data_IF_805685721548
#
_entry.id   IF_805685721548
#
_cell.length_a   1.000
_cell.length_b   1.000
_cell.length_c   1.000
_cell.angle_alpha   90.00
_cell.angle_beta   90.00
_cell.angle_gamma   90.00
#
_symmetry.space_group_name_H-M   'P 1'
#
loop_
_entity.id
_entity.type
_entity.pdbx_description
1 polymer ?
#
# COMPACT_ATOMS: atom_id res chain seq x y z
N UNK A 1 13.80 -34.46 43.33
CA UNK A 1 12.57 -34.77 42.31
C UNK A 1 11.46 -33.87 42.23
N UNK A 2 11.40 -31.89 41.84
CA UNK A 2 10.40 -31.44 41.81
C UNK A 2 9.99 -30.84 40.19
N UNK A 3 9.41 -31.00 40.10
CA UNK A 3 8.26 -31.08 38.61
C UNK A 3 8.34 -29.26 38.42
N UNK A 4 9.21 -28.97 37.49
CA UNK A 4 8.84 -27.68 36.66
C UNK A 4 7.53 -27.91 35.80
N UNK A 5 6.80 -27.35 36.41
CA UNK A 5 5.42 -26.91 35.40
C UNK A 5 6.23 -26.46 33.86
N UNK A 6 5.91 -27.32 32.98
CA UNK A 6 5.95 -26.69 31.65
C UNK A 6 4.70 -25.31 31.67
N UNK A 7 4.99 -23.76 31.57
CA UNK A 7 4.06 -22.89 31.07
C UNK A 7 4.33 -23.54 29.78
N UNK A 8 3.23 -23.74 28.79
CA UNK A 8 2.99 -24.12 27.53
C UNK A 8 1.89 -22.65 27.73
N UNK A 9 2.64 -21.11 27.06
CA UNK A 9 2.03 -19.93 26.97
C UNK A 9 0.50 -20.52 26.06
N UNK A 10 -0.29 -20.89 26.18
CA UNK A 10 -1.67 -20.95 25.40
C UNK A 10 -1.57 -19.46 24.62
N UNK A 11 -1.57 -19.54 23.57
CA UNK A 11 -1.57 -18.35 22.68
C UNK A 11 -3.37 -17.83 22.28
N UNK A 12 -3.57 -17.21 23.33
CA UNK A 12 -5.21 -16.49 23.47
C UNK A 12 -5.16 -16.53 21.48
N UNK A 13 -6.30 -16.98 21.05
CA UNK A 13 -7.03 -16.60 20.08
C UNK A 13 -7.33 -15.23 20.06
N UNK A 14 -6.61 -14.75 18.73
CA UNK A 14 -6.55 -13.31 18.94
C UNK A 14 -7.48 -12.44 18.67
N UNK A 15 -8.80 -11.61 19.26
CA UNK A 15 -9.65 -11.15 19.56
C UNK A 15 -9.90 -10.74 18.05
N UNK A 16 -11.11 -10.99 17.70
CA UNK A 16 -11.47 -10.52 16.56
C UNK A 16 -11.98 -9.37 16.02
N UNK A 17 -10.97 -8.54 15.37
CA UNK A 17 -11.57 -6.81 15.55
C UNK A 17 -12.39 -6.67 14.70
N UNK A 18 -13.97 -6.42 14.24
CA UNK A 18 -14.64 -6.70 13.05
C UNK A 18 -14.70 -5.06 12.45
N UNK A 19 -14.24 -4.23 13.32
CA UNK A 19 -13.86 -2.50 12.33
C UNK A 19 -13.01 -2.97 11.32
N UNK A 20 -11.72 -3.54 12.01
CA UNK A 20 -10.84 -3.90 11.00
C UNK A 20 -11.15 -4.43 9.67
N UNK A 21 -12.09 -5.61 9.43
CA UNK A 21 -12.72 -6.48 8.97
C UNK A 21 -13.19 -5.54 7.58
N UNK A 22 -14.46 -4.81 8.64
CA UNK A 22 -15.37 -3.62 7.41
C UNK A 22 -14.39 -2.78 7.00
N UNK A 23 -13.17 -2.43 7.45
CA UNK A 23 -12.06 -1.40 7.00
C UNK A 23 -11.66 -2.17 5.75
N UNK A 24 -11.30 -3.20 5.63
CA UNK A 24 -10.43 -3.99 4.86
C UNK A 24 -12.04 -4.23 3.81
N UNK A 25 -13.00 -4.63 4.01
CA UNK A 25 -14.27 -4.67 2.55
C UNK A 25 -14.50 -3.62 1.93
N UNK A 26 -14.07 -2.34 2.80
CA UNK A 26 -14.42 -1.12 2.28
C UNK A 26 -12.82 -0.92 1.42
N UNK A 27 -11.71 -1.09 1.57
CA UNK A 27 -10.17 -1.03 0.59
C UNK A 27 -10.45 -2.10 -0.57
N UNK A 28 -11.14 -3.61 -0.69
CA UNK A 28 -11.21 -3.78 -1.59
C UNK A 28 -12.23 -3.36 -2.64
N UNK A 29 -13.70 -2.97 -2.05
CA UNK A 29 -14.36 -2.69 -2.70
C UNK A 29 -13.57 -1.19 -3.74
N UNK A 30 -13.19 -0.11 -2.91
CA UNK A 30 -12.46 0.77 -3.49
C UNK A 30 -11.34 0.70 -4.62
N UNK A 31 -10.79 -0.79 -4.61
CA UNK A 31 -9.71 -1.06 -5.54
C UNK A 31 -10.57 -1.85 -6.74
N UNK A 32 -11.44 -2.36 -6.15
CA UNK A 32 -12.50 -2.90 -7.17
C UNK A 32 -12.91 -1.73 -8.52
N UNK A 33 -13.29 -0.81 -7.79
CA UNK A 33 -14.05 0.30 -8.33
C UNK A 33 -12.95 1.02 -9.00
N UNK A 34 -12.09 1.03 -8.66
CA UNK A 34 -10.55 1.83 -9.16
C UNK A 34 -10.60 1.33 -10.89
N UNK A 35 -10.60 -0.11 -10.57
CA UNK A 35 -10.44 -0.58 -12.11
C UNK A 35 -11.75 -0.58 -13.08
N UNK A 36 -12.63 -0.46 -12.19
CA UNK A 36 -14.05 -0.55 -13.33
C UNK A 36 -14.41 0.91 -13.75
N UNK A 37 -14.10 2.21 -13.11
CA UNK A 37 -14.15 3.50 -13.45
C UNK A 37 -12.68 3.26 -14.74
N UNK A 38 -12.00 2.75 -14.07
CA UNK A 38 -10.76 3.29 -15.93
C UNK A 38 -11.40 2.03 -16.65
N UNK A 39 -11.74 1.49 -16.81
CA UNK A 39 -12.12 0.23 -17.58
C UNK A 39 -13.25 0.88 -18.59
N UNK A 40 -14.06 1.77 -17.27
CA UNK A 40 -15.43 2.25 -18.40
C UNK A 40 -14.96 3.73 -18.90
N UNK A 41 -14.31 4.88 -18.14
CA UNK A 41 -13.59 6.31 -18.51
C UNK A 41 -12.34 6.13 -18.62
N UNK A 42 -12.52 7.05 -19.64
CA UNK A 42 -10.74 7.37 -20.45
C UNK A 42 -10.71 8.51 -19.87
N UNK A 43 -9.03 8.90 -19.34
CA UNK A 43 -8.74 9.99 -18.33
C UNK A 43 -8.03 10.58 -19.63
N UNK A 44 -8.49 11.07 -20.71
CA UNK A 44 -7.78 12.25 -21.85
C UNK A 44 -9.17 13.25 -21.89
N UNK A 45 -8.08 14.52 -22.20
CA UNK A 45 -9.29 15.45 -22.23
C UNK A 45 -10.50 15.05 -23.24
N UNK A 46 -10.10 14.88 -24.55
CA UNK A 46 -10.90 14.72 -25.61
C UNK A 46 -12.08 13.87 -24.93
N UNK A 47 -12.47 12.52 -24.17
CA UNK A 47 -12.89 11.79 -23.87
C UNK A 47 -13.60 12.80 -22.79
N UNK A 48 -13.12 13.56 -21.72
CA UNK A 48 -13.71 14.14 -20.74
C UNK A 48 -14.66 15.00 -20.91
N UNK A 49 -13.96 15.76 -22.54
CA UNK A 49 -14.69 17.59 -23.35
C UNK A 49 -16.07 15.96 -23.47
N UNK A 50 -16.39 15.57 -24.01
CA UNK A 50 -17.53 15.01 -24.46
C UNK A 50 -18.41 14.33 -23.84
N UNK A 51 -18.40 14.02 -22.55
CA UNK A 51 -19.30 13.42 -21.27
C UNK A 51 -20.51 14.59 -21.16
N UNK A 52 -21.34 14.19 -20.41
CA UNK A 52 -22.38 15.23 -19.89
C UNK A 52 -21.68 15.19 -18.16
N UNK A 53 -22.49 16.68 -17.79
CA UNK A 53 -21.90 17.11 -16.72
C UNK A 53 -22.17 15.58 -15.51
N UNK A 54 -23.13 15.40 -15.67
CA UNK A 54 -23.23 14.21 -14.95
C UNK A 54 -22.41 12.88 -14.86
N UNK A 55 -22.46 12.80 -16.02
CA UNK A 55 -21.22 11.83 -15.96
C UNK A 55 -19.85 12.49 -15.65
N UNK A 56 -19.49 13.21 -16.07
CA UNK A 56 -18.27 13.51 -15.30
C UNK A 56 -18.21 13.81 -13.83
N UNK A 57 -19.08 14.11 -13.45
CA UNK A 57 -19.12 14.12 -11.51
C UNK A 57 -18.74 12.92 -11.17
N UNK A 58 -19.89 12.25 -11.44
CA UNK A 58 -19.88 10.62 -11.28
C UNK A 58 -18.37 9.87 -11.21
N UNK A 59 -17.69 10.35 -12.82
CA UNK A 59 -16.69 9.82 -13.15
C UNK A 59 -15.53 10.23 -11.95
N UNK A 60 -15.09 11.45 -12.19
CA UNK A 60 -14.78 12.06 -10.91
C UNK A 60 -14.64 11.72 -9.24
N UNK A 61 -15.76 11.98 -8.75
CA UNK A 61 -16.05 11.15 -7.58
C UNK A 61 -15.78 9.86 -7.32
N UNK A 62 -15.81 8.70 -8.22
CA UNK A 62 -15.85 7.22 -8.17
C UNK A 62 -14.21 7.49 -8.13
N UNK A 63 -13.65 8.15 -9.25
CA UNK A 63 -12.09 7.39 -9.04
C UNK A 63 -11.31 8.19 -8.29
N UNK A 64 -11.86 9.67 -7.26
CA UNK A 64 -11.36 9.85 -6.14
C UNK A 64 -11.18 9.02 -4.78
N UNK A 65 -12.50 8.81 -5.12
CA UNK A 65 -13.13 7.73 -3.63
C UNK A 65 -12.51 6.25 -3.97
N UNK A 66 -12.26 5.67 -5.21
CA UNK A 66 -11.89 4.54 -5.02
C UNK A 66 -10.19 4.68 -5.49
N UNK A 67 -9.76 5.72 -5.00
CA UNK A 67 -8.05 5.52 -4.38
C UNK A 67 -7.75 5.72 -3.25
N UNK A 68 -8.51 5.72 -2.16
CA UNK A 68 -8.84 5.34 -0.91
C UNK A 68 -8.64 3.78 -0.66
N UNK A 69 -8.47 2.69 -1.55
CA UNK A 69 -8.33 1.59 -1.44
C UNK A 69 -7.07 1.16 -0.53
N UNK A 70 -5.91 1.78 -1.21
CA UNK A 70 -4.43 1.66 -1.20
C UNK A 70 -4.01 2.05 0.50
N UNK A 71 -4.17 3.56 0.24
CA UNK A 71 -4.29 4.14 1.81
C UNK A 71 -5.07 3.37 2.91
N UNK A 72 -6.38 2.36 3.39
CA UNK A 72 -6.70 1.72 3.65
C UNK A 72 -6.12 0.72 4.17
N UNK A 73 -5.72 0.01 3.02
CA UNK A 73 -4.81 -1.15 3.25
C UNK A 73 -3.84 -1.08 4.03
N UNK A 74 -3.05 0.02 3.87
CA UNK A 74 -1.49 0.24 4.57
C UNK A 74 -1.41 0.86 5.81
N UNK A 75 -3.02 1.57 6.12
CA UNK A 75 -3.37 2.06 7.36
C UNK A 75 -3.80 0.84 8.50
N UNK A 76 -4.48 0.13 7.64
CA UNK A 76 -4.46 -1.32 8.54
C UNK A 76 -3.33 -2.17 9.01
N UNK A 77 -2.63 -2.10 7.89
CA UNK A 77 -0.81 -2.98 8.04
C UNK A 77 -0.28 -2.37 9.10
N UNK A 78 -0.34 -1.07 9.10
CA UNK A 78 0.14 -0.13 10.28
C UNK A 78 -0.29 -0.69 11.79
N UNK A 79 -1.55 -0.42 11.66
CA UNK A 79 -2.45 -0.78 13.04
C UNK A 79 -2.53 -2.05 13.50
N UNK A 80 -2.52 -3.08 12.33
CA UNK A 80 -1.62 -4.69 12.97
C UNK A 80 -0.92 -4.81 13.60
N UNK A 81 0.74 -4.61 12.41
CA UNK A 81 1.86 -4.94 12.93
C UNK A 81 3.15 -3.92 13.29
N UNK A 82 2.67 -2.83 13.34
CA UNK A 82 3.52 -1.77 13.73
C UNK A 82 3.17 -1.82 15.45
N UNK A 83 2.01 -1.66 16.25
CA UNK A 83 1.67 -1.96 17.86
C UNK A 83 2.23 -3.54 18.07
N UNK A 84 3.46 -3.65 17.85
CA UNK A 84 4.13 -4.98 18.38
C UNK A 84 5.55 -4.72 18.49
N UNK A 85 6.04 -5.32 19.40
CA UNK A 85 7.61 -5.03 19.91
C UNK A 85 8.26 -6.57 19.30
N UNK A 86 8.90 -6.45 18.25
CA UNK A 86 9.95 -7.79 17.34
C UNK A 86 10.91 -7.79 18.28
N UNK A 87 11.28 -8.95 19.35
CA UNK A 87 12.47 -9.55 19.17
C UNK A 87 12.98 -10.08 17.92
N UNK A 88 14.87 -10.06 18.16
CA UNK A 88 15.21 -10.48 17.12
C UNK A 88 15.00 -12.32 16.36
N UNK A 89 14.66 -12.89 17.45
CA UNK A 89 13.68 -14.28 16.90
C UNK A 89 12.64 -13.68 16.04
N UNK A 90 11.73 -13.10 16.64
CA UNK A 90 10.09 -12.61 16.24
C UNK A 90 10.66 -12.18 15.13
N UNK A 91 11.30 -10.96 14.29
CA UNK A 91 11.88 -10.71 13.46
C UNK A 91 11.94 -11.65 12.15
N UNK A 92 13.13 -12.39 12.89
CA UNK A 92 13.17 -13.78 11.31
C UNK A 92 11.83 -14.82 11.44
N UNK A 93 11.29 -14.83 12.36
CA UNK A 93 9.60 -15.32 12.61
C UNK A 93 9.05 -14.52 11.46
N UNK A 94 8.65 -13.24 11.31
CA UNK A 94 7.98 -12.70 10.55
C UNK A 94 8.45 -12.66 9.61
N UNK A 95 9.56 -12.29 8.98
CA UNK A 95 10.42 -12.77 7.63
C UNK A 95 10.05 -14.28 6.57
N UNK A 96 10.46 -14.89 7.82
CA UNK A 96 9.97 -16.60 7.00
C UNK A 96 8.30 -16.91 6.64
N UNK A 97 7.43 -16.43 7.67
CA UNK A 97 5.99 -16.82 7.58
C UNK A 97 5.63 -15.91 7.21
N UNK A 98 5.58 -14.56 7.14
CA UNK A 98 4.83 -13.46 6.69
C UNK A 98 5.54 -12.42 5.16
N UNK A 99 6.66 -12.05 5.12
CA UNK A 99 7.12 -12.10 3.80
C UNK A 99 7.64 -13.03 3.08
N UNK A 100 8.27 -14.04 3.19
CA UNK A 100 8.61 -15.39 2.26
C UNK A 100 7.42 -15.85 1.89
N UNK A 101 5.90 -16.29 2.30
CA UNK A 101 4.54 -16.37 1.98
C UNK A 101 4.30 -15.46 1.20
N UNK A 102 4.08 -14.03 1.47
CA UNK A 102 3.90 -13.25 0.31
C UNK A 102 4.59 -13.08 -0.49
N UNK A 103 5.76 -13.10 -0.77
CA UNK A 103 6.98 -13.45 -1.88
C UNK A 103 6.48 -14.63 -2.89
N UNK A 104 6.39 -15.57 -2.22
CA UNK A 104 5.90 -17.04 -3.43
C UNK A 104 4.45 -17.02 -3.94
N UNK A 105 3.68 -16.58 -2.79
CA UNK A 105 2.37 -15.96 -3.31
C UNK A 105 2.31 -15.26 -4.79
N UNK A 106 3.12 -14.46 -4.66
CA UNK A 106 3.73 -13.39 -5.51
C UNK A 106 3.71 -13.62 -6.67
N UNK A 107 5.28 -14.52 -6.46
CA UNK A 107 5.98 -15.79 -7.90
C UNK A 107 4.80 -16.51 -8.41
N UNK A 108 3.94 -16.99 -7.88
CA UNK A 108 3.33 -17.69 -8.39
C UNK A 108 2.53 -17.33 -9.29
N UNK A 109 1.44 -16.30 -9.13
CA UNK A 109 0.97 -15.55 -9.48
C UNK A 109 1.24 -14.73 -10.55
N UNK A 110 2.74 -14.33 -10.69
CA UNK A 110 3.38 -13.98 -11.56
C UNK A 110 3.63 -14.75 -13.06
N UNK A 111 4.10 -16.12 -12.52
CA UNK A 111 3.55 -17.45 -13.43
C UNK A 111 2.52 -17.41 -14.03
N UNK A 112 1.37 -17.65 -13.47
CA UNK A 112 0.23 -17.59 -13.62
C UNK A 112 -0.33 -16.80 -14.63
N UNK A 113 -0.15 -15.49 -14.47
CA UNK A 113 -0.67 -14.16 -15.58
C UNK A 113 0.37 -14.46 -16.60
N UNK A 114 1.80 -15.05 -16.71
CA UNK A 114 2.44 -15.06 -17.95
C UNK A 114 1.79 -16.12 -18.70
N UNK A 115 1.54 -16.67 -18.00
CA UNK A 115 0.79 -18.66 -18.27
C UNK A 115 -0.82 -17.97 -19.38
N UNK A 116 -1.36 -16.74 -18.58
CA UNK A 116 -2.84 -16.53 -19.03
C UNK A 116 -2.61 -15.78 -20.35
N UNK A 117 -1.42 -14.63 -20.32
CA UNK A 117 -1.47 -13.82 -21.17
C UNK A 117 -1.01 -14.63 -22.61
N UNK A 118 -0.04 -15.60 -22.43
CA UNK A 118 0.14 -16.42 -23.97
C UNK A 118 -0.51 -17.34 -23.84
N UNK A 119 -1.67 -18.10 -23.65
CA UNK A 119 -2.60 -18.88 -23.39
C UNK A 119 -3.92 -18.28 -24.28
N UNK A 120 -4.30 -17.26 -23.41
CA UNK A 120 -5.66 -16.20 -23.87
C UNK A 120 -5.91 -15.23 -24.21
N UNK A 121 -4.46 -14.50 -24.32
CA UNK A 121 -4.26 -13.13 -24.87
C UNK A 121 -3.75 -13.06 -26.03
N UNK A 122 -3.10 -14.13 -26.54
CA UNK A 122 -2.16 -15.05 -27.93
C UNK A 122 -0.66 -13.75 -27.74
N UNK A 123 -0.53 -13.39 -26.39
CA UNK A 123 1.31 -13.04 -26.44
C UNK A 123 2.15 -13.93 -26.75
N UNK A 124 3.29 -13.46 -27.24
CA UNK A 124 4.20 -14.24 -27.68
C UNK A 124 5.03 -14.75 -26.00
N UNK A 125 5.14 -15.76 -25.87
CA UNK A 125 5.91 -16.07 -24.22
C UNK A 125 7.14 -16.32 -24.27
N UNK A 126 7.84 -15.18 -23.67
CA UNK A 126 9.18 -14.80 -23.70
C UNK A 126 9.65 -15.03 -22.02
N UNK A 127 10.46 -16.39 -21.93
CA UNK A 127 10.92 -16.47 -20.78
C UNK A 127 11.96 -15.75 -19.70
N UNK A 128 12.70 -14.82 -20.94
CA UNK A 128 13.37 -13.50 -20.39
C UNK A 128 12.81 -12.62 -19.41
N UNK A 129 11.55 -12.26 -20.47
CA UNK A 129 10.53 -11.78 -19.53
C UNK A 129 9.95 -11.90 -18.02
N UNK A 130 9.69 -12.93 -18.52
CA UNK A 130 9.36 -13.70 -16.98
C UNK A 130 10.39 -13.61 -16.07
N UNK A 131 11.62 -14.16 -15.75
CA UNK A 131 12.93 -14.15 -15.33
C UNK A 131 12.55 -12.43 -14.86
N UNK A 132 13.05 -11.54 -15.72
CA UNK A 132 12.76 -10.19 -15.55
C UNK A 132 12.00 -10.15 -14.16
N UNK A 133 10.30 -10.53 -14.27
CA UNK A 133 9.46 -10.02 -14.01
C UNK A 133 9.34 -10.86 -12.51
N UNK A 134 10.03 -11.82 -12.28
CA UNK A 134 9.91 -12.54 -11.29
C UNK A 134 11.30 -11.92 -10.36
N UNK A 135 12.11 -11.39 -10.83
CA UNK A 135 13.32 -10.51 -9.92
C UNK A 135 12.85 -8.58 -9.77
N UNK A 136 11.47 -8.91 -10.08
CA UNK A 136 11.04 -7.78 -10.02
C UNK A 136 11.98 -6.33 -11.05
N UNK A 137 13.11 -6.81 -11.96
CA UNK A 137 13.46 -5.57 -12.99
C UNK A 137 12.33 -5.29 -14.06
N UNK A 138 11.33 -6.11 -14.21
CA UNK A 138 10.14 -5.78 -15.28
C UNK A 138 8.44 -5.91 -14.38
N UNK A 139 8.05 -4.74 -14.38
CA UNK A 139 7.09 -4.93 -13.90
C UNK A 139 5.91 -5.91 -14.96
N UNK A 140 5.04 -6.43 -14.33
CA UNK A 140 3.80 -7.06 -15.13
C UNK A 140 3.17 -6.11 -15.65
N UNK A 141 2.53 -6.31 -16.72
CA UNK A 141 1.81 -5.29 -17.61
C UNK A 141 0.57 -5.09 -17.25
N UNK A 142 -0.02 -5.27 -15.87
CA UNK A 142 -1.27 -5.05 -15.42
C UNK A 142 -1.21 -4.02 -14.19
N UNK A 143 -2.33 -2.75 -14.64
CA UNK A 143 -2.03 -1.61 -13.83
C UNK A 143 -2.28 -1.33 -12.52
N UNK A 144 -2.66 -2.69 -11.95
CA UNK A 144 -2.66 -3.44 -10.65
C UNK A 144 -1.39 -3.71 -9.69
N UNK A 145 -0.31 -4.15 -10.29
CA UNK A 145 0.86 -5.20 -10.34
C UNK A 145 2.12 -3.69 -9.43
N UNK A 146 2.00 -2.75 -9.68
CA UNK A 146 2.28 -2.19 -8.84
C UNK A 146 2.65 -1.62 -7.90
N UNK A 147 1.34 -2.40 -7.30
CA UNK A 147 1.14 -2.52 -5.28
C UNK A 147 2.08 -3.69 -5.03
N UNK A 148 2.71 -4.55 -5.59
CA UNK A 148 2.94 -5.89 -5.32
C UNK A 148 4.48 -5.99 -4.64
N UNK A 149 5.84 -4.77 -5.31
CA UNK A 149 7.05 -4.94 -5.12
C UNK A 149 6.65 -3.56 -4.28
N UNK A 150 5.96 -2.91 -4.37
CA UNK A 150 5.64 -1.67 -2.72
C UNK A 150 5.56 -2.41 -1.66
N UNK A 151 4.44 -3.32 -1.68
CA UNK A 151 4.19 -4.43 -0.14
C UNK A 151 5.34 -5.12 0.19
N UNK A 152 6.25 -5.31 -0.60
CA UNK A 152 6.95 -6.48 -0.61
C UNK A 152 8.36 -6.15 0.21
N UNK A 153 8.17 -4.61 -0.17
CA UNK A 153 9.10 -4.07 0.16
C UNK A 153 9.35 -3.24 1.82
N UNK A 154 7.96 -2.99 1.87
CA UNK A 154 7.32 -2.74 3.22
C UNK A 154 7.68 -3.84 4.35
N UNK A 155 6.87 -4.71 4.16
CA UNK A 155 6.53 -5.76 4.63
C UNK A 155 8.20 -6.40 4.98
N UNK A 156 9.34 -6.18 4.48
CA UNK A 156 10.73 -5.79 5.36
C UNK A 156 11.28 -5.26 6.17
N UNK A 157 10.67 -3.89 6.33
CA UNK A 157 11.31 -3.22 7.43
C UNK A 157 10.01 -2.94 7.98
N UNK A 158 8.86 -3.94 8.30
CA UNK A 158 7.72 -3.50 9.65
C UNK A 158 8.62 -4.25 10.90
N UNK A 159 9.08 -5.17 10.75
CA UNK A 159 9.65 -5.08 12.28
C UNK A 159 10.42 -3.62 12.54
N UNK A 160 11.30 -3.36 11.78
CA UNK A 160 12.61 -2.42 12.37
C UNK A 160 11.24 -1.20 12.83
N UNK A 161 10.87 -0.66 12.31
CA UNK A 161 10.17 0.75 11.98
C UNK A 161 9.36 0.12 13.41
N UNK A 162 8.50 -0.95 13.47
CA UNK A 162 7.22 -0.85 14.65
C UNK A 162 8.04 -1.08 16.26
N UNK A 163 9.41 -1.54 16.00
CA UNK A 163 10.29 -1.13 17.14
C UNK A 163 10.89 0.06 17.62
N UNK A 164 11.52 0.75 16.04
CA UNK A 164 11.71 2.09 16.46
C UNK A 164 10.77 3.10 17.03
N UNK A 165 9.07 2.35 16.29
CA UNK A 165 7.83 3.66 17.00
C UNK A 165 7.87 3.64 18.30
N UNK A 166 7.86 2.19 18.84
CA UNK A 166 8.14 1.88 20.37
C UNK A 166 8.97 2.67 21.53
N UNK A 167 10.07 2.51 20.55
CA UNK A 167 11.18 3.25 21.51
C UNK A 167 11.19 4.92 21.50
N UNK A 168 10.26 5.71 20.71
CA UNK A 168 10.33 6.93 20.23
C UNK A 168 9.20 7.47 20.55
N UNK A 169 9.52 8.64 21.80
CA UNK A 169 7.98 9.62 22.08
C UNK A 169 6.99 9.60 20.45
N UNK A 170 5.66 9.35 20.41
CA UNK A 170 4.88 10.13 19.15
C UNK A 170 4.74 11.27 18.80
N UNK A 171 5.49 12.27 19.86
CA UNK A 171 5.24 13.79 19.75
C UNK A 171 6.18 14.31 18.73
N UNK A 172 7.47 13.11 18.78
CA UNK A 172 8.76 12.97 17.80
C UNK A 172 8.06 13.03 16.39
N UNK A 173 7.51 12.14 16.06
CA UNK A 173 6.57 11.57 14.77
C UNK A 173 5.93 13.00 14.02
N UNK A 174 5.59 13.90 15.05
CA UNK A 174 4.41 15.03 13.99
C UNK A 174 5.32 15.74 13.43
N UNK A 175 6.41 16.03 13.71
CA UNK A 175 7.19 17.05 12.75
C UNK A 175 7.91 16.03 11.88
N UNK A 176 8.21 15.25 11.21
CA UNK A 176 8.71 14.47 9.99
C UNK A 176 7.41 14.21 9.15
N UNK A 177 5.98 13.86 9.82
CA UNK A 177 4.92 13.36 9.24
C UNK A 177 3.96 14.50 8.66
N UNK A 178 4.15 15.79 9.32
CA UNK A 178 4.01 16.65 8.86
C UNK A 178 4.49 17.52 7.55
N UNK A 179 6.01 17.05 7.57
CA UNK A 179 6.54 17.32 6.10
C UNK A 179 6.11 16.61 5.32
N UNK A 180 6.25 15.51 5.63
CA UNK A 180 5.56 14.43 4.53
C UNK A 180 4.36 14.38 3.95
N UNK A 181 3.60 14.70 4.89
CA UNK A 181 2.36 15.64 4.24
C UNK A 181 2.25 16.36 3.54
N UNK A 182 2.72 17.67 3.95
CA UNK A 182 2.83 19.07 2.98
C UNK A 182 3.16 18.12 1.68
N UNK A 183 4.20 17.56 1.57
CA UNK A 183 5.29 17.32 0.09
C UNK A 183 4.40 16.44 -0.31
N UNK A 184 3.69 15.51 0.11
CA UNK A 184 3.07 14.60 -0.37
C UNK A 184 1.54 14.58 -0.80
N UNK A 185 0.69 15.57 -0.20
CA UNK A 185 -0.49 16.21 -0.73
C UNK A 185 -0.73 17.78 -0.82
N UNK A 186 -0.07 18.23 0.26
CA UNK A 186 -0.57 19.86 -0.45
C UNK A 186 0.35 20.53 -1.12
N UNK A 187 1.23 20.08 -1.44
CA UNK A 187 2.21 20.50 -2.61
C UNK A 187 1.91 19.99 -4.02
N UNK A 188 1.65 18.96 -4.12
CA UNK A 188 0.45 18.70 -5.51
C UNK A 188 -0.38 19.54 -5.67
N UNK A 189 -1.02 19.58 -4.62
CA UNK A 189 -2.68 20.03 -4.45
C UNK A 189 -2.59 21.72 -5.35
N UNK A 190 -1.69 22.80 -4.31
CA UNK A 190 -0.91 23.93 -4.50
C UNK A 190 -0.53 23.27 -6.30
N UNK A 191 0.27 23.10 -6.60
CA UNK A 191 0.70 22.79 -7.96
C UNK A 191 -0.47 22.63 -8.92
N UNK A 192 -1.13 21.74 -8.92
CA UNK A 192 -2.27 21.67 -9.38
C UNK A 192 -3.52 23.14 -9.98
N UNK A 193 -3.56 23.46 -8.56
CA UNK A 193 -4.59 25.23 -8.60
C UNK A 193 -3.46 26.24 -9.48
N UNK A 194 -2.12 26.36 -9.41
CA UNK A 194 -0.93 27.16 -10.09
C UNK A 194 -1.43 26.72 -11.14
N UNK A 195 -1.22 25.72 -11.68
CA UNK A 195 -1.24 25.33 -13.04
C UNK A 195 -3.08 25.95 -13.86
N UNK A 196 -3.93 25.78 -12.97
CA UNK A 196 -5.39 26.07 -13.40
C UNK A 196 -5.29 27.89 -13.23
N UNK A 197 -4.44 28.31 -12.74
CA UNK A 197 -4.64 30.05 -13.08
C UNK A 197 -3.71 30.64 -13.87
N UNK A 198 -2.52 29.84 -14.04
CA UNK A 198 -1.47 29.96 -15.08
C UNK A 198 -0.21 30.69 -14.71
N UNK A 199 -0.28 30.27 -13.62
CA UNK A 199 1.19 30.56 -12.73
C UNK A 199 2.01 29.41 -12.49
N UNK A 200 3.40 30.03 -12.60
CA UNK A 200 4.53 28.53 -12.65
C UNK A 200 4.41 27.91 -11.29
N UNK A 201 4.51 26.29 -12.15
CA UNK A 201 4.48 25.39 -10.61
C UNK A 201 5.71 25.56 -9.44
N UNK A 202 5.54 25.31 -8.79
CA UNK A 202 6.46 25.40 -7.57
C UNK A 202 7.14 24.19 -7.71
N UNK A 203 8.41 23.83 -8.00
CA UNK A 203 9.64 22.93 -7.72
C UNK A 203 10.12 22.80 -6.25
N UNK A 204 10.23 21.37 -6.01
CA UNK A 204 10.73 20.74 -4.38
C UNK A 204 11.77 20.48 -5.19
N UNK A 205 13.06 20.04 -4.57
CA UNK A 205 14.18 19.01 -4.40
C UNK A 205 14.55 18.62 -3.41
N UNK A 206 13.67 18.36 -2.48
CA UNK A 206 13.48 17.62 -1.49
C UNK A 206 13.09 16.17 -1.66
N UNK A 207 14.10 15.36 -1.19
CA UNK A 207 13.84 13.81 -0.97
C UNK A 207 13.29 13.16 0.17
N UNK A 208 12.05 12.53 -0.10
CA UNK A 208 11.07 12.33 0.64
C UNK A 208 11.43 10.36 0.78
N UNK A 209 11.96 9.70 -0.17
CA UNK A 209 12.17 8.28 -0.49
C UNK A 209 12.32 7.68 0.68
N UNK A 210 13.84 8.42 1.88
CA UNK A 210 14.51 8.06 2.97
C UNK A 210 12.96 7.66 4.26
N UNK A 211 12.10 8.25 4.16
CA UNK A 211 10.73 8.23 4.95
C UNK A 211 10.06 6.97 4.81
N UNK A 212 10.09 6.35 3.32
CA UNK A 212 8.96 5.52 3.00
C UNK A 212 8.08 6.33 2.12
N UNK A 213 8.29 7.82 1.82
CA UNK A 213 7.33 8.59 0.90
C UNK A 213 5.81 8.72 1.52
N UNK A 214 5.02 8.54 0.57
CA UNK A 214 3.39 8.21 0.62
C UNK A 214 3.01 7.00 1.27
N UNK A 215 3.59 5.91 1.19
CA UNK A 215 3.67 4.81 1.81
C UNK A 215 4.17 4.52 3.21
N UNK A 216 5.43 5.37 3.46
CA UNK A 216 5.53 5.36 4.85
C UNK A 216 4.65 6.10 5.44
N UNK A 217 4.23 7.31 5.53
CA UNK A 217 3.31 7.96 6.09
C UNK A 217 1.75 7.37 6.29
N UNK A 218 1.44 6.38 5.05
CA UNK A 218 0.36 5.67 6.10
C UNK A 218 0.43 4.94 6.76
N UNK A 219 1.58 3.68 6.07
CA UNK A 219 2.11 2.57 7.41
C UNK A 219 2.08 3.53 8.88
N UNK A 220 2.80 4.51 9.15
CA UNK A 220 2.53 4.86 10.30
C UNK A 220 1.50 5.49 10.69
N UNK A 221 0.77 6.26 10.05
CA UNK A 221 0.06 7.12 10.51
C UNK A 221 -1.09 5.99 11.27
N UNK A 222 -1.14 4.44 10.51
CA UNK A 222 -2.12 3.58 10.87
C UNK A 222 -1.87 3.32 12.04
N UNK A 223 -0.58 3.28 12.71
CA UNK A 223 -0.56 2.93 14.18
C UNK A 223 -1.09 3.76 14.74
N UNK A 224 -0.59 5.21 14.62
CA UNK A 224 -1.51 5.68 15.56
C UNK A 224 -2.72 6.25 15.67
N UNK A 225 -3.68 5.85 14.52
CA UNK A 225 -4.90 5.21 15.05
C UNK A 225 -5.24 5.14 16.27
N UNK A 226 -5.13 4.34 16.73
CA UNK A 226 -5.21 3.92 18.03
C UNK A 226 -5.27 4.54 18.98
N UNK A 227 -4.45 5.94 18.86
CA UNK A 227 -3.96 7.04 19.65
C UNK A 227 -5.47 7.82 20.22
N UNK A 228 -6.51 7.73 19.03
CA UNK A 228 -7.80 8.82 18.48
C UNK A 228 -8.96 8.32 18.50
N UNK A 229 -8.97 6.33 19.18
CA UNK A 229 -10.06 5.16 19.77
C UNK A 229 -9.60 5.22 20.85
#
# INVERSE_FOLDING_TARGET
MEDKPSLVEIKTPTTRIAWVDTARVFAIFCVVLCHAVETVYQFDIDFISRLTMKSRVFMFVCFTISRLGVPFFLFITGFLLLDRIYTPEQSMIFWKKNWIRLLITVEIWTVLYALFLWIFQEQPFNWINVVKQLTFIKSVPLSHMWYIPMIIGMYIFIPLVANMLHLTDARVLIFPLVIVFILSFLYPSINVYNKIMGHESIKTVLSIEFSGGIYGFYLISGDYATLFL
#
